data_IF_858858622682
#
_entry.id   IF_858858622682
#
_cell.length_a   1.000
_cell.length_b   1.000
_cell.length_c   1.000
_cell.angle_alpha   90.00
_cell.angle_beta   90.00
_cell.angle_gamma   90.00
#
_symmetry.space_group_name_H-M   'P 1'
#
loop_
_entity.id
_entity.type
_entity.pdbx_description
1 polymer ?
#
# COMPACT_ATOMS: atom_id res chain seq x y z
N UNK A 1 6.16 21.37 7.91
CA UNK A 1 6.07 20.19 7.64
C UNK A 1 7.44 19.16 8.48
N UNK A 2 8.34 20.18 8.04
CA UNK A 2 9.51 18.80 8.52
C UNK A 2 9.99 18.99 9.73
N UNK A 3 9.54 20.27 10.52
CA UNK A 3 10.11 20.45 11.83
C UNK A 3 8.62 19.75 12.46
N UNK A 4 7.64 19.30 12.20
CA UNK A 4 6.75 18.44 12.36
C UNK A 4 6.39 17.19 12.46
N UNK A 5 7.53 16.03 11.72
CA UNK A 5 7.34 15.12 11.51
C UNK A 5 6.01 14.75 10.31
N UNK A 6 6.07 15.97 9.51
CA UNK A 6 5.12 15.27 8.18
C UNK A 6 5.92 15.87 6.97
N UNK A 7 7.00 15.41 6.89
CA UNK A 7 7.75 16.00 5.46
C UNK A 7 7.46 15.24 4.26
N UNK A 8 6.25 14.53 4.49
CA UNK A 8 5.85 13.98 2.82
C UNK A 8 5.06 15.01 2.58
N UNK A 9 4.26 15.62 3.28
CA UNK A 9 3.36 17.09 2.51
C UNK A 9 3.99 18.53 2.95
N UNK A 10 6.02 18.14 2.86
CA UNK A 10 6.33 19.81 2.40
C UNK A 10 6.22 20.60 1.53
N UNK A 11 5.18 21.32 1.77
CA UNK A 11 4.89 22.43 0.91
C UNK A 11 6.53 23.23 0.13
N UNK A 12 7.59 22.78 0.60
CA UNK A 12 8.70 23.17 -0.09
C UNK A 12 9.44 22.17 -0.82
N UNK A 13 9.38 21.03 -1.33
CA UNK A 13 9.31 19.83 -1.56
C UNK A 13 10.78 20.00 -2.14
N UNK A 14 11.95 19.64 -2.65
CA UNK A 14 12.90 20.44 -3.05
C UNK A 14 13.30 19.33 -4.65
N UNK A 15 12.22 18.43 -4.89
CA UNK A 15 12.21 17.28 -5.81
C UNK A 15 11.75 15.86 -5.12
N UNK A 16 11.24 14.78 -6.03
CA UNK A 16 11.47 13.39 -5.96
C UNK A 16 12.17 12.62 -6.74
N UNK A 17 12.73 12.01 -5.83
CA UNK A 17 13.91 10.77 -6.84
C UNK A 17 12.96 9.77 -7.66
N UNK A 18 13.44 10.27 -8.91
CA UNK A 18 12.90 9.95 -10.11
C UNK A 18 11.51 10.30 -11.42
N UNK A 19 11.31 10.84 -10.37
CA UNK A 19 9.99 11.42 -10.95
C UNK A 19 10.09 13.30 -11.32
N UNK A 20 10.28 14.28 -10.14
CA UNK A 20 10.58 15.53 -10.54
C UNK A 20 12.05 16.20 -9.80
N UNK A 21 12.34 16.37 -10.98
CA UNK A 21 14.25 17.28 -10.58
C UNK A 21 15.07 16.86 -9.98
N UNK A 22 15.24 15.51 -9.96
CA UNK A 22 15.84 14.53 -9.46
C UNK A 22 16.30 13.39 -10.03
N UNK A 23 17.26 12.59 -10.11
CA UNK A 23 17.65 11.26 -10.90
C UNK A 23 17.20 10.05 -9.81
N UNK A 24 16.56 9.20 -9.94
CA UNK A 24 16.15 7.89 -9.43
C UNK A 24 17.22 6.98 -9.12
N UNK A 25 16.93 5.99 -8.42
CA UNK A 25 17.45 4.77 -8.06
C UNK A 25 18.05 3.44 -9.11
N UNK A 26 17.13 3.63 -10.26
CA UNK A 26 17.85 2.86 -11.51
C UNK A 26 19.22 3.19 -12.31
N UNK A 27 19.96 3.36 -10.91
CA UNK A 27 21.10 3.20 -11.04
C UNK A 27 22.36 3.40 -9.80
N UNK A 28 23.47 2.67 -10.47
CA UNK A 28 24.59 2.40 -9.13
C UNK A 28 24.44 2.95 -8.08
N UNK A 29 24.80 4.45 -8.62
CA UNK A 29 24.91 5.23 -7.39
C UNK A 29 23.59 6.22 -7.56
N UNK A 30 23.10 7.11 -6.47
CA UNK A 30 22.30 8.08 -6.01
C UNK A 30 22.46 8.65 -5.29
N UNK A 31 22.55 10.19 -5.78
CA UNK A 31 22.62 11.30 -4.02
C UNK A 31 20.90 11.85 -3.65
N UNK A 32 21.72 11.25 -2.37
CA UNK A 32 20.36 11.98 -1.65
C UNK A 32 20.72 12.98 -0.54
N UNK A 33 19.42 13.58 -0.36
CA UNK A 33 20.17 14.55 1.18
C UNK A 33 20.12 13.47 2.72
N UNK A 34 21.22 13.44 3.66
CA UNK A 34 22.03 12.67 4.62
C UNK A 34 20.44 12.53 5.59
N UNK A 35 19.96 13.60 6.29
CA UNK A 35 18.52 13.37 6.62
C UNK A 35 17.78 12.32 6.46
N UNK A 36 17.77 12.17 4.78
CA UNK A 36 16.33 11.44 4.26
C UNK A 36 16.67 9.31 4.55
N UNK A 37 18.06 9.70 4.80
CA UNK A 37 18.60 8.18 5.14
C UNK A 37 17.99 7.62 6.42
N UNK A 38 17.56 6.09 6.53
CA UNK A 38 17.67 5.57 6.95
C UNK A 38 18.19 4.20 7.80
N UNK A 39 18.48 3.83 8.57
CA UNK A 39 19.78 2.36 8.25
C UNK A 39 18.73 1.29 8.28
N UNK A 40 19.20 0.59 7.74
CA UNK A 40 17.74 -1.07 6.90
C UNK A 40 18.41 -1.85 8.53
N UNK A 41 17.56 -3.02 9.01
CA UNK A 41 17.77 -3.64 9.77
C UNK A 41 18.35 -4.84 9.24
N UNK A 42 19.59 -5.10 9.66
CA UNK A 42 20.59 -6.32 9.15
C UNK A 42 19.70 -7.60 8.46
N UNK A 43 18.58 -7.66 9.31
CA UNK A 43 17.30 -8.88 9.28
C UNK A 43 16.79 -9.16 7.98
N UNK A 44 16.84 -8.08 7.00
CA UNK A 44 16.11 -7.84 6.16
C UNK A 44 17.07 -7.99 4.70
N UNK A 45 16.78 -8.61 3.67
CA UNK A 45 17.64 -8.87 2.89
C UNK A 45 16.99 -6.84 1.91
N UNK A 46 18.21 -6.54 1.26
CA UNK A 46 17.86 -5.48 0.01
C UNK A 46 16.84 -5.49 -0.63
N UNK A 47 16.52 -6.43 -1.33
CA UNK A 47 14.97 -6.28 -2.16
C UNK A 47 14.36 -5.99 -1.64
N UNK A 48 14.00 -6.59 -0.02
CA UNK A 48 13.12 -5.90 0.94
C UNK A 48 12.77 -4.58 1.58
N UNK A 49 14.25 -4.15 1.82
CA UNK A 49 14.51 -2.49 2.09
C UNK A 49 14.03 -1.79 0.70
N UNK A 50 14.29 -2.15 -0.67
CA UNK A 50 14.08 -1.18 -1.35
C UNK A 50 12.29 -1.05 -1.58
N UNK A 51 11.78 -2.31 -1.25
CA UNK A 51 10.16 -2.33 -1.38
C UNK A 51 9.78 -1.48 0.05
N UNK A 52 10.51 -1.44 1.22
CA UNK A 52 10.29 -1.04 2.52
C UNK A 52 10.07 0.80 1.91
N UNK A 53 10.93 1.22 1.18
CA UNK A 53 10.90 2.49 0.72
C UNK A 53 9.76 3.34 0.44
N UNK A 54 9.22 2.56 -0.62
CA UNK A 54 7.76 2.77 -1.07
C UNK A 54 6.59 1.99 -0.65
N UNK A 55 5.85 0.84 -1.12
CA UNK A 55 5.13 -0.18 -0.89
C UNK A 55 4.58 0.12 0.54
N UNK A 56 5.96 -0.23 1.30
CA UNK A 56 6.27 -0.69 3.11
C UNK A 56 5.90 0.66 3.91
N UNK A 57 6.59 1.81 3.66
CA UNK A 57 6.01 2.77 4.31
C UNK A 57 4.51 3.55 3.74
N UNK A 58 4.62 3.17 2.33
CA UNK A 58 3.23 3.96 2.00
C UNK A 58 1.92 3.42 2.88
N UNK A 59 2.00 1.92 2.65
CA UNK A 59 1.07 0.98 3.37
C UNK A 59 1.15 1.33 4.78
N UNK A 60 2.04 1.53 5.50
CA UNK A 60 2.22 1.87 6.97
C UNK A 60 1.49 3.17 7.26
N UNK A 61 1.93 3.73 6.47
CA UNK A 61 1.21 5.22 6.85
C UNK A 61 -0.32 5.20 6.50
N UNK A 62 -0.72 4.39 5.38
CA UNK A 62 -2.25 4.74 4.95
C UNK A 62 -3.13 3.86 6.45
N UNK A 63 -2.84 2.87 7.25
CA UNK A 63 -3.00 2.47 8.07
C UNK A 63 -2.98 3.16 9.42
N UNK A 64 -1.94 3.99 9.27
CA UNK A 64 -1.68 5.14 10.73
C UNK A 64 -2.69 6.17 10.77
N UNK A 65 -3.03 6.46 9.28
CA UNK A 65 -4.00 7.28 9.27
C UNK A 65 -5.19 6.79 9.50
N UNK A 66 -5.75 5.57 8.74
CA UNK A 66 -7.28 5.45 9.11
C UNK A 66 -7.27 4.67 10.48
N UNK A 67 -5.97 4.67 11.56
CA UNK A 67 -6.28 5.12 13.31
C UNK A 67 -6.77 3.58 13.37
N UNK A 68 -6.40 1.86 12.51
CA UNK A 68 -7.15 0.85 12.70
C UNK A 68 -7.26 0.25 14.63
N UNK A 69 -8.10 0.15 14.92
CA UNK A 69 -8.78 -0.39 16.22
C UNK A 69 -8.69 -1.97 16.19
N UNK A 70 -8.37 -2.62 17.10
CA UNK A 70 -8.34 -3.91 17.08
C UNK A 70 -9.78 -4.40 17.23
N UNK A 71 -9.95 -5.39 16.64
CA UNK A 71 -11.52 -6.10 16.13
C UNK A 71 -12.43 -5.43 14.86
N UNK A 72 -11.55 -4.46 14.17
CA UNK A 72 -12.67 -3.57 13.16
C UNK A 72 -12.45 -4.30 11.94
N UNK A 73 -13.34 -4.27 11.14
CA UNK A 73 -13.22 -5.15 9.75
C UNK A 73 -12.76 -3.67 8.79
N UNK A 74 -11.83 -4.16 7.51
CA UNK A 74 -11.18 -3.39 6.64
C UNK A 74 -11.52 -4.38 5.08
N UNK A 75 -11.46 -3.18 4.57
CA UNK A 75 -11.79 -3.76 3.04
C UNK A 75 -10.52 -2.99 2.31
N UNK A 76 -9.44 -4.04 2.38
CA UNK A 76 -8.72 -2.83 0.85
C UNK A 76 -8.80 -3.59 -0.39
N UNK A 77 -9.13 -2.21 -1.14
CA UNK A 77 -9.58 -2.03 -2.70
C UNK A 77 -7.81 -2.56 -3.52
N UNK A 78 -7.81 -3.65 -3.91
CA UNK A 78 -6.41 -3.21 -4.99
C UNK A 78 -5.20 -4.03 -4.00
N UNK A 79 -4.82 -5.52 -4.39
CA UNK A 79 -3.62 -6.22 -3.90
C UNK A 79 -2.38 -5.86 -5.08
N UNK A 80 -2.11 -5.08 -5.45
CA UNK A 80 -0.88 -4.77 -5.48
C UNK A 80 0.21 -4.74 -5.02
N UNK A 81 0.97 -4.28 -5.31
CA UNK A 81 2.11 -4.28 -4.21
C UNK A 81 2.30 -3.07 -2.87
N UNK A 82 1.41 -2.21 -2.82
CA UNK A 82 0.78 -1.33 -1.92
C UNK A 82 0.24 -2.41 -1.17
N UNK A 83 -1.01 -3.03 -1.82
CA UNK A 83 -2.54 -3.37 -1.17
C UNK A 83 -1.70 -4.58 -0.58
N UNK A 84 -0.94 -5.53 -1.39
CA UNK A 84 -0.23 -6.90 -0.39
C UNK A 84 0.48 -6.43 1.07
N UNK A 85 1.13 -5.41 1.42
CA UNK A 85 1.67 -4.94 2.42
C UNK A 85 0.36 -4.38 3.36
N UNK A 86 -0.10 -3.55 3.05
CA UNK A 86 -1.62 -2.95 3.59
C UNK A 86 -2.58 -4.31 4.49
N UNK A 87 -2.81 -5.18 3.52
CA UNK A 87 -3.30 -6.36 3.70
C UNK A 87 -2.53 -7.20 4.91
N UNK A 88 -1.29 -7.22 5.54
CA UNK A 88 -0.27 -7.90 6.34
C UNK A 88 -0.87 -6.85 7.81
N UNK A 89 -0.35 -5.73 7.04
CA UNK A 89 -0.33 -4.28 8.28
C UNK A 89 -1.71 -4.32 9.24
N UNK A 90 -2.79 -4.73 8.19
CA UNK A 90 -4.61 -4.80 8.66
C UNK A 90 -4.47 -6.09 9.28
N UNK A 91 -3.89 -7.08 9.34
CA UNK A 91 -3.78 -8.08 10.01
C UNK A 91 -3.41 -8.34 11.27
N UNK A 92 -1.92 -7.70 11.31
CA UNK A 92 -1.18 -7.32 12.27
C UNK A 92 -1.73 -6.38 13.21
N UNK A 93 -2.44 -5.64 12.56
CA UNK A 93 -2.91 -4.58 13.97
C UNK A 93 -4.26 -5.35 14.27
N UNK A 94 -4.55 -6.55 14.23
CA UNK A 94 -5.95 -7.23 14.50
C UNK A 94 -7.23 -7.27 13.87
N UNK A 95 -7.34 -6.08 12.93
CA UNK A 95 -8.41 -6.49 12.08
C UNK A 95 -9.04 -7.87 11.41
N UNK A 96 -10.31 -8.07 10.99
CA UNK A 96 -10.88 -8.63 9.92
C UNK A 96 -10.45 -8.15 8.58
N UNK A 97 -9.73 -8.84 7.67
CA UNK A 97 -9.37 -8.06 6.46
C UNK A 97 -10.37 -8.26 5.24
N UNK A 98 -10.54 -7.81 4.22
CA UNK A 98 -11.26 -8.04 3.13
C UNK A 98 -10.56 -7.98 1.96
N UNK A 99 -10.51 -8.63 0.91
CA UNK A 99 -9.46 -8.44 -0.02
C UNK A 99 -10.25 -8.14 -1.49
N UNK A 100 -9.86 -7.01 -2.04
CA UNK A 100 -10.63 -6.85 -2.94
C UNK A 100 -9.90 -6.57 -4.32
N UNK A 101 -9.96 -7.59 -5.55
CA UNK A 101 -8.74 -7.43 -6.29
C UNK A 101 -9.84 -8.06 -7.48
N UNK A 102 -9.33 -7.82 -9.02
CA UNK A 102 -10.24 -8.53 -10.01
C UNK A 102 -9.52 -9.84 -10.75
N UNK A 103 -7.91 -9.57 -10.40
CA UNK A 103 -7.72 -11.12 -10.86
C UNK A 103 -7.44 -12.17 -9.76
N UNK A 104 -8.14 -13.24 -9.80
CA UNK A 104 -7.40 -14.53 -8.97
C UNK A 104 -6.76 -14.76 -8.58
N UNK A 105 -5.44 -14.44 -9.13
CA UNK A 105 -4.40 -15.13 -8.90
C UNK A 105 -3.88 -14.08 -7.77
N UNK A 106 -4.16 -13.07 -7.83
CA UNK A 106 -3.67 -11.66 -6.59
C UNK A 106 -4.87 -12.07 -5.82
N UNK A 107 -5.99 -12.43 -5.66
CA UNK A 107 -7.02 -12.64 -4.40
C UNK A 107 -6.42 -13.98 -3.67
N UNK A 108 -5.76 -14.76 -4.18
CA UNK A 108 -5.26 -15.91 -3.72
C UNK A 108 -3.89 -15.81 -3.29
N UNK A 109 -3.16 -14.45 -3.63
CA UNK A 109 -2.59 -13.97 -3.30
C UNK A 109 -2.68 -13.11 -1.66
N UNK A 110 -3.69 -12.43 -2.49
CA UNK A 110 -4.15 -11.98 -0.41
C UNK A 110 -4.54 -12.76 0.56
N UNK A 111 -5.07 -14.55 0.04
CA UNK A 111 -5.15 -15.21 1.05
C UNK A 111 -4.06 -15.65 1.84
N UNK A 112 -3.34 -15.48 0.86
CA UNK A 112 -1.58 -16.19 1.85
C UNK A 112 -0.90 -14.72 2.45
N UNK A 113 -1.85 -14.08 2.23
CA UNK A 113 -1.17 -12.65 2.65
C UNK A 113 -1.91 -12.28 4.44
N UNK A 114 -2.90 -12.82 4.73
CA UNK A 114 -3.67 -12.81 5.69
C UNK A 114 -5.24 -12.53 5.61
N UNK A 115 -5.56 -12.18 4.34
CA UNK A 115 -6.94 -11.74 4.30
C UNK A 115 -7.90 -12.84 4.45
N UNK A 116 -8.98 -12.42 5.28
CA UNK A 116 -10.06 -13.58 5.57
C UNK A 116 -11.12 -13.21 4.71
N UNK A 117 -11.41 -12.58 3.64
CA UNK A 117 -12.33 -12.65 2.53
C UNK A 117 -11.41 -12.13 1.71
N UNK A 118 -12.35 -12.51 0.51
CA UNK A 118 -11.84 -12.52 -1.03
C UNK A 118 -12.90 -11.98 -2.35
N UNK A 119 -12.79 -11.23 -2.05
CA UNK A 119 -14.06 -10.32 -2.97
C UNK A 119 -13.65 -10.08 -4.55
N UNK A 120 -14.20 -10.67 -5.51
CA UNK A 120 -13.94 -9.65 -7.09
C UNK A 120 -15.34 -9.07 -7.41
N UNK A 121 -15.10 -7.35 -7.69
CA UNK A 121 -15.45 -6.53 -8.24
C UNK A 121 -16.12 -6.87 -9.36
N UNK A 122 -16.12 -7.54 -9.90
CA UNK A 122 -16.85 -8.64 -11.22
C UNK A 122 -17.54 -9.11 -10.68
N UNK A 123 -18.02 -9.46 -9.91
CA UNK A 123 -18.65 -10.63 -9.06
C UNK A 123 -20.62 -9.84 -9.09
N UNK A 124 -20.68 -8.78 -9.57
CA UNK A 124 -21.92 -7.63 -9.34
C UNK A 124 -21.66 -6.38 -8.34
N UNK A 125 -22.44 -6.94 -7.17
CA UNK A 125 -22.33 -5.41 -6.43
C UNK A 125 -21.65 -5.46 -5.29
N UNK A 126 -20.52 -5.16 -5.31
CA UNK A 126 -19.24 -5.09 -4.08
C UNK A 126 -20.05 -4.52 -2.78
N UNK A 127 -20.29 -3.16 -2.47
CA UNK A 127 -21.39 -2.90 -1.78
C UNK A 127 -22.48 -4.07 -0.94
N UNK A 128 -22.75 -4.40 -1.55
CA UNK A 128 -23.96 -5.81 -1.07
C UNK A 128 -23.40 -7.03 -1.06
N UNK A 129 -22.42 -7.36 -1.29
CA UNK A 129 -21.46 -8.39 -1.07
C UNK A 129 -20.80 -8.34 0.45
N UNK A 130 -20.20 -6.99 0.81
CA UNK A 130 -19.60 -6.57 2.02
C UNK A 130 -20.68 -6.44 2.86
N UNK A 131 -21.76 -5.84 2.79
CA UNK A 131 -22.82 -6.01 3.87
C UNK A 131 -23.30 -7.19 4.46
N UNK A 132 -23.72 -8.91 3.41
CA UNK A 132 -23.89 -9.69 3.19
C UNK A 132 -22.60 -10.70 4.62
N UNK A 133 -21.29 -9.56 4.25
CA UNK A 133 -20.04 -10.76 5.39
C UNK A 133 -19.96 -9.70 6.77
N UNK A 134 -21.29 -9.00 6.84
CA UNK A 134 -21.21 -7.90 8.03
C UNK A 134 -22.07 -8.12 8.77
N UNK A 135 -23.41 -8.40 8.76
CA UNK A 135 -24.89 -8.33 8.89
C UNK A 135 -25.38 -7.06 8.66
N UNK A 136 -25.39 -6.64 7.70
CA UNK A 136 -25.88 -5.84 6.88
C UNK A 136 -25.29 -4.57 7.01
N UNK A 137 -23.92 -4.34 8.19
CA UNK A 137 -23.69 -3.11 8.87
C UNK A 137 -22.75 -2.81 7.59
N UNK A 138 -21.76 -3.28 6.83
CA UNK A 138 -21.09 -2.76 6.54
C UNK A 138 -19.24 -2.35 7.19
N UNK A 139 -18.22 -2.38 6.42
CA UNK A 139 -17.06 -2.22 6.71
C UNK A 139 -16.72 -1.09 8.11
N UNK A 140 -15.89 -1.15 8.59
CA UNK A 140 -15.42 0.27 9.56
C UNK A 140 -14.37 1.00 8.36
N UNK A 141 -13.61 0.25 7.63
CA UNK A 141 -12.73 1.10 7.27
C UNK A 141 -12.35 0.68 5.97
N UNK A 142 -12.38 1.65 4.97
CA UNK A 142 -11.56 0.91 3.47
C UNK A 142 -10.06 1.88 2.95
N UNK A 143 -9.58 0.93 3.02
CA UNK A 143 -8.28 1.72 2.08
C UNK A 143 -8.14 0.94 1.01
N UNK A 144 -8.20 2.62 -0.08
CA UNK A 144 -8.31 2.48 -1.18
C UNK A 144 -7.30 2.80 -2.07
N UNK A 145 -6.41 2.01 -2.85
CA UNK A 145 -4.73 1.96 -3.19
C UNK A 145 -5.31 2.23 -4.48
N UNK A 146 -6.44 1.86 -4.93
CA UNK A 146 -6.67 2.17 -6.39
C UNK A 146 -6.57 3.67 -6.90
N UNK A 147 -7.95 4.29 -5.88
CA UNK A 147 -8.04 5.59 -6.21
C UNK A 147 -8.96 5.97 -7.54
N UNK A 148 -9.79 5.36 -7.98
CA UNK A 148 -10.59 5.34 -9.36
C UNK A 148 -11.92 6.05 -8.81
N UNK A 149 -13.13 6.76 -9.36
CA UNK A 149 -14.27 7.29 -9.41
C UNK A 149 -15.05 5.85 -8.55
N UNK A 150 -14.46 4.41 -9.71
CA UNK A 150 -15.50 3.42 -8.91
C UNK A 150 -15.17 2.73 -7.76
N UNK A 151 -13.67 2.70 -7.42
CA UNK A 151 -12.87 2.28 -6.60
C UNK A 151 -13.81 3.20 -4.78
N UNK A 152 -13.51 4.49 -5.25
CA UNK A 152 -13.91 5.21 -4.14
C UNK A 152 -15.46 5.48 -3.83
N UNK A 153 -16.65 5.21 -4.88
CA UNK A 153 -17.49 5.06 -4.80
C UNK A 153 -17.78 3.58 -4.25
N UNK A 154 -17.68 2.56 -4.67
CA UNK A 154 -17.91 1.13 -3.67
C UNK A 154 -17.26 1.20 -2.65
N UNK A 155 -16.16 1.92 -2.45
CA UNK A 155 -15.92 1.79 -0.91
C UNK A 155 -16.43 3.06 -0.07
N UNK A 156 -16.73 3.97 -0.32
CA UNK A 156 -17.99 4.80 0.47
C UNK A 156 -19.02 4.43 0.89
N UNK A 157 -19.77 3.81 -0.18
CA UNK A 157 -20.89 2.60 0.09
C UNK A 157 -20.56 1.35 0.95
N UNK A 158 -19.80 0.89 0.77
CA UNK A 158 -19.44 -0.31 1.74
C UNK A 158 -18.86 -0.12 3.32
N UNK A 159 -19.19 1.29 3.72
CA UNK A 159 -19.14 1.58 4.56
C UNK A 159 -20.25 1.31 6.01
N UNK A 160 -19.53 1.12 6.96
CA UNK A 160 -20.53 1.47 8.46
C UNK A 160 -20.92 3.00 8.55
N UNK A 161 -22.45 2.91 9.53
CA UNK A 161 -21.92 4.51 10.01
C UNK A 161 -20.97 4.67 10.53
N UNK A 162 -20.29 6.02 10.59
CA UNK A 162 -18.85 5.93 11.31
C UNK A 162 -18.03 5.85 10.96
N UNK A 163 -17.86 5.00 9.61
CA UNK A 163 -16.71 4.73 8.87
C UNK A 163 -16.27 5.57 8.13
N UNK A 164 -14.79 5.09 7.94
CA UNK A 164 -14.15 6.02 7.23
C UNK A 164 -13.08 5.37 5.62
N UNK A 165 -13.30 6.20 5.04
CA UNK A 165 -12.34 6.06 3.78
C UNK A 165 -10.89 6.42 3.63
N UNK A 166 -9.84 5.84 3.26
CA UNK A 166 -8.61 6.00 3.39
C UNK A 166 -8.41 6.00 1.95
N UNK A 167 -7.66 7.07 0.80
CA UNK A 167 -7.91 7.01 -0.32
C UNK A 167 -5.97 7.09 -0.16
N UNK A 168 -5.28 5.92 -0.86
CA UNK A 168 -4.40 6.47 -1.45
C UNK A 168 -3.55 6.49 -3.07
N UNK A 169 -4.35 5.83 -3.52
CA UNK A 169 -4.37 5.78 -5.11
C UNK A 169 -3.98 7.11 -5.81
N UNK A 170 -3.63 7.42 -6.49
CA UNK A 170 -3.32 8.94 -7.37
C UNK A 170 -3.90 8.74 -8.58
N UNK A 171 -4.92 9.20 -8.93
CA UNK A 171 -5.60 9.19 -10.11
C UNK A 171 -6.32 10.73 -10.48
N UNK A 172 -6.19 11.20 -11.77
CA UNK A 172 -6.91 12.38 -11.77
C UNK A 172 -8.83 12.39 -11.43
N UNK A 173 -9.29 10.78 -11.31
CA UNK A 173 -10.72 10.43 -11.02
C UNK A 173 -11.10 11.35 -9.69
N UNK A 174 -12.32 11.60 -9.94
CA UNK A 174 -12.75 12.34 -8.82
C UNK A 174 -13.79 11.38 -8.42
N UNK A 175 -14.39 11.71 -6.69
CA UNK A 175 -15.79 10.73 -6.48
C UNK A 175 -16.81 11.92 -5.71
N UNK A 176 -17.62 13.00 -6.24
CA UNK A 176 -17.91 13.76 -5.99
C UNK A 176 -19.14 12.89 -4.84
N UNK A 177 -19.30 13.32 -3.40
CA UNK A 177 -19.84 12.80 -2.44
C UNK A 177 -20.84 13.44 -1.71
N UNK A 178 -21.87 13.55 -1.42
CA UNK A 178 -23.33 14.44 -0.75
C UNK A 178 -23.03 14.62 0.58
N UNK A 179 -22.85 15.92 1.06
CA UNK A 179 -22.43 16.29 2.19
C UNK A 179 -23.38 16.10 3.16
N UNK A 180 -24.96 16.18 2.75
CA UNK A 180 -25.89 15.65 3.30
C UNK A 180 -25.20 14.15 3.91
N UNK A 181 -25.21 12.92 3.17
CA UNK A 181 -25.16 11.45 2.97
C UNK A 181 -23.69 11.31 3.97
N UNK A 182 -22.34 12.08 4.19
CA UNK A 182 -21.44 12.02 4.83
C UNK A 182 -21.76 12.85 6.03
N UNK A 183 -22.36 13.72 6.41
CA UNK A 183 -22.96 14.32 7.79
C UNK A 183 -23.86 13.61 8.53
N UNK A 184 -25.14 12.71 7.48
CA UNK A 184 -26.10 11.44 8.05
C UNK A 184 -25.29 10.47 8.82
N UNK A 185 -24.71 9.99 8.07
CA UNK A 185 -23.76 8.54 8.87
C UNK A 185 -22.68 8.80 9.30
N UNK A 186 -22.01 10.15 9.92
CA UNK A 186 -20.82 10.38 10.33
C UNK A 186 -19.67 9.93 9.50
N UNK A 187 -19.57 10.03 8.44
CA UNK A 187 -18.38 9.66 7.90
C UNK A 187 -17.30 10.28 7.42
N UNK A 188 -15.74 9.61 7.14
CA UNK A 188 -14.87 10.58 7.20
C UNK A 188 -14.31 9.74 5.91
N UNK A 189 -14.04 11.20 4.98
CA UNK A 189 -12.68 10.85 4.01
C UNK A 189 -11.40 11.39 4.17
N UNK A 190 -10.27 10.45 3.56
CA UNK A 190 -9.07 10.76 4.70
C UNK A 190 -8.45 10.48 3.08
N UNK A 191 -7.55 11.98 3.33
CA UNK A 191 -6.32 11.32 1.68
C UNK A 191 -4.79 10.90 2.71
N UNK A 192 -4.11 10.20 1.69
CA UNK A 192 -2.95 10.53 2.99
C UNK A 192 -1.85 10.48 1.53
N UNK A 193 -0.92 10.34 1.62
CA UNK A 193 0.46 10.60 0.39
C UNK A 193 1.50 9.97 1.14
N UNK A 194 2.73 9.14 0.24
CA UNK A 194 3.71 7.93 0.77
C UNK A 194 3.67 7.88 2.12
N UNK A 195 4.57 8.41 2.76
CA UNK A 195 5.07 8.09 4.37
C UNK A 195 5.76 8.83 4.67
N UNK A 196 6.33 9.34 6.26
CA UNK A 196 6.78 9.50 7.04
C UNK A 196 8.23 8.83 7.10
N UNK A 197 9.55 9.44 7.26
CA UNK A 197 10.73 8.96 7.24
C UNK A 197 10.12 7.67 8.87
N UNK A 198 9.71 8.06 9.89
CA UNK A 198 9.32 6.98 11.06
C UNK A 198 8.54 5.66 10.41
N UNK A 199 7.40 6.22 9.59
CA UNK A 199 6.65 4.95 8.79
C UNK A 199 7.46 4.13 7.90
N UNK A 200 8.66 4.79 7.57
CA UNK A 200 9.65 3.62 6.74
C UNK A 200 10.44 2.74 7.89
N UNK A 201 11.28 3.11 9.28
CA UNK A 201 11.53 2.67 10.49
C UNK A 201 10.53 1.30 10.34
N UNK A 202 9.31 1.82 11.03
CA UNK A 202 8.56 0.86 11.42
C UNK A 202 7.85 0.18 10.81
N UNK A 203 7.87 0.05 9.23
CA UNK A 203 7.63 -1.10 8.53
C UNK A 203 8.89 -1.65 8.39
N UNK A 204 10.33 -1.29 8.41
CA UNK A 204 11.09 -2.45 8.28
C UNK A 204 11.33 -3.14 9.35
N UNK A 205 11.05 -2.96 10.66
CA UNK A 205 10.89 -3.08 11.96
C UNK A 205 10.18 -4.52 12.17
N UNK A 206 8.74 -4.21 11.31
CA UNK A 206 7.98 -5.05 11.41
C UNK A 206 8.12 -6.59 10.12
N UNK A 207 8.93 -6.01 9.23
CA UNK A 207 9.75 -7.09 8.66
C UNK A 207 10.27 -7.86 9.24
N UNK A 208 11.54 -7.39 9.60
CA UNK A 208 12.54 -7.78 10.40
C UNK A 208 12.43 -8.43 11.46
N UNK A 209 11.28 -8.72 11.95
CA UNK A 209 10.68 -9.34 13.19
C UNK A 209 9.61 -10.43 12.75
N UNK A 210 9.46 -10.77 11.12
CA UNK A 210 9.08 -11.59 11.00
C UNK A 210 7.10 -10.94 10.67
N UNK A 211 6.52 -10.31 11.13
CA UNK A 211 5.26 -9.74 11.45
C UNK A 211 4.61 -9.46 10.04
N UNK A 212 5.19 -9.04 9.50
CA UNK A 212 5.19 -9.34 8.03
C UNK A 212 5.74 -9.70 6.88
N UNK A 213 5.89 -9.92 5.82
CA UNK A 213 6.79 -11.08 4.92
C UNK A 213 6.88 -10.18 3.81
N UNK A 214 8.51 -10.64 3.18
CA UNK A 214 8.47 -10.04 1.73
C UNK A 214 7.42 -10.30 1.12
N UNK A 215 7.55 -9.11 -0.25
CA UNK A 215 6.23 -9.27 -1.40
C UNK A 215 7.14 -9.04 -2.37
N UNK A 216 8.61 -9.02 -2.60
CA UNK A 216 9.30 -9.40 -3.31
C UNK A 216 9.12 -10.76 -4.26
N UNK A 217 8.82 -10.72 -5.34
CA UNK A 217 8.40 -12.27 -6.41
C UNK A 217 8.73 -12.26 -6.98
N UNK A 218 9.94 -11.27 -7.86
CA UNK A 218 10.67 -11.12 -9.16
C UNK A 218 12.01 -10.08 -8.53
N UNK A 219 13.41 -10.53 -9.08
CA UNK A 219 14.60 -9.93 -9.44
C UNK A 219 14.47 -10.08 -10.76
N UNK A 220 15.32 -9.26 -11.17
CA UNK A 220 16.19 -8.73 -12.23
C UNK A 220 17.65 -8.03 -12.36
N UNK A 221 18.29 -8.56 -13.10
CA UNK A 221 19.44 -7.85 -13.32
C UNK A 221 18.84 -6.16 -13.76
N UNK A 222 19.95 -5.76 -13.61
CA UNK A 222 19.28 -3.94 -13.64
C UNK A 222 19.22 -3.83 -15.44
N UNK A 223 20.58 -4.47 -16.05
CA UNK A 223 20.03 -4.33 -17.58
C UNK A 223 19.11 -4.85 -18.63
N UNK A 224 18.46 -5.79 -17.60
CA UNK A 224 17.21 -6.32 -18.11
C UNK A 224 15.66 -5.39 -17.46
N UNK A 225 16.02 -4.35 -17.30
CA UNK A 225 14.73 -3.17 -16.88
C UNK A 225 13.64 -3.11 -17.52
N UNK A 226 13.66 -3.11 -18.97
CA UNK A 226 13.00 -3.27 -20.09
C UNK A 226 12.05 -4.18 -19.66
N UNK A 227 13.07 -5.51 -19.65
CA UNK A 227 12.03 -6.67 -19.54
C UNK A 227 11.12 -7.16 -18.26
N UNK A 228 11.78 -6.40 -17.00
CA UNK A 228 10.84 -6.43 -15.98
C UNK A 228 9.92 -5.05 -15.92
N UNK A 229 9.88 -4.15 -16.91
CA UNK A 229 9.17 -3.30 -17.48
C UNK A 229 7.64 -4.16 -17.88
N UNK A 230 8.09 -4.57 -18.59
CA UNK A 230 7.15 -5.42 -19.63
C UNK A 230 6.03 -6.62 -18.87
N UNK A 231 6.97 -7.20 -17.79
CA UNK A 231 6.03 -8.16 -16.47
C UNK A 231 5.35 -7.25 -16.06
N UNK A 232 5.42 -5.81 -15.29
CA UNK A 232 4.47 -4.90 -14.71
C UNK A 232 3.73 -4.38 -15.45
N UNK A 233 4.03 -4.68 -16.70
CA UNK A 233 2.98 -3.80 -17.92
C UNK A 233 1.80 -5.28 -18.31
N UNK A 234 2.18 -6.14 -18.30
CA UNK A 234 0.82 -7.20 -18.26
C UNK A 234 0.13 -7.29 -17.17
N UNK A 235 0.38 -6.67 -15.85
CA UNK A 235 -0.59 -6.43 -15.00
C UNK A 235 -0.70 -8.03 -14.13
N UNK A 236 0.12 -9.41 -14.36
CA UNK A 236 0.11 -10.41 -13.74
C UNK A 236 1.01 -10.44 -12.82
N UNK A 237 1.87 -9.65 -12.68
CA UNK A 237 2.42 -10.02 -11.58
C UNK A 237 2.02 -9.78 -9.93
N UNK A 238 2.34 -10.60 -9.67
CA UNK A 238 2.40 -10.65 -7.65
C UNK A 238 3.20 -10.03 -7.34
N UNK A 239 2.94 -8.89 -5.84
CA UNK A 239 3.74 -8.15 -4.96
C UNK A 239 4.31 -7.01 -5.89
N UNK A 240 6.10 -7.49 -5.76
CA UNK A 240 7.03 -6.52 -6.52
C UNK A 240 7.96 -6.76 -6.90
N UNK A 241 8.62 -6.45 -7.95
CA UNK A 241 9.79 -6.61 -9.09
C UNK A 241 10.65 -5.58 -8.53
N UNK A 242 11.86 -6.38 -8.13
CA UNK A 242 13.07 -5.43 -7.85
C UNK A 242 14.15 -5.39 -9.13
N UNK A 243 15.17 -4.41 -8.97
CA UNK A 243 15.83 -4.64 -10.07
C UNK A 243 17.19 -4.81 -9.43
N UNK A 244 18.05 -5.29 -9.36
CA UNK A 244 19.15 -5.35 -9.05
C UNK A 244 20.62 -4.84 -9.69
N UNK A 245 21.19 -4.18 -8.93
CA UNK A 245 22.57 -3.60 -9.53
C UNK A 245 23.70 -4.74 -9.49
N UNK A 246 24.80 -4.57 -10.51
CA UNK A 246 25.70 -5.09 -10.17
C UNK A 246 26.36 -5.57 -8.74
N UNK A 247 26.17 -5.06 -7.64
CA UNK A 247 26.83 -5.10 -6.22
C UNK A 247 25.56 -5.62 -5.85
N UNK A 248 24.20 -4.72 -6.08
CA UNK A 248 23.00 -6.14 -5.35
C UNK A 248 23.31 -7.27 -5.28
N UNK A 249 23.26 -7.69 -7.05
CA UNK A 249 23.33 -9.37 -7.21
C UNK A 249 24.21 -10.20 -5.93
N UNK A 250 26.18 -9.47 -6.15
CA UNK A 250 26.66 -10.08 -5.50
C UNK A 250 26.21 -10.46 -3.38
N UNK A 251 25.85 -9.20 -2.95
CA UNK A 251 24.73 -8.81 -1.94
C UNK A 251 24.11 -9.79 -1.74
N UNK A 252 23.28 -10.23 -2.54
CA UNK A 252 21.72 -11.60 -2.42
C UNK A 252 22.92 -13.14 -2.57
N UNK A 253 23.82 -12.98 -3.39
CA UNK A 253 24.14 -14.71 -3.65
C UNK A 253 24.91 -14.66 -2.51
N UNK A 254 25.63 -13.93 -1.36
CA UNK A 254 26.27 -14.12 -0.51
C UNK A 254 25.82 -14.19 1.14
N UNK A 255 24.27 -14.12 0.78
CA UNK A 255 23.32 -13.99 2.00
C UNK A 255 22.24 -15.54 1.96
#
# INVERSE_FOLDING_TARGET
PCRSFREQICVNMGGVLGAKDRHGGYAEYVTVPGRQLVHAPESISWPDSAVCCDAGMTAYHAIDRARLRLGETVLVLGVGGVGSIAVQLAKAAGAKVFAVELSESKREWARQLGADELLDPGDGNLPAAVRDLTDGLGVDCVIDIVGQTVTMEAGVESLRNGGRLVIVGYTPDHYPVEGKYLAQNELEIIGTRAGRKQDLIEVSQLMASGKIRSIVTQTFPMENANEALAVLRSGDNLGRIVLLTPSGRQAVETT
#
